data_IF_101337084307
#
_entry.id   IF_101337084307
#
_cell.length_a   1.000
_cell.length_b   1.000
_cell.length_c   1.000
_cell.angle_alpha   90.00
_cell.angle_beta   90.00
_cell.angle_gamma   90.00
#
_symmetry.space_group_name_H-M   'P 1'
#
loop_
_entity.id
_entity.type
_entity.pdbx_description
1 polymer ?
#
# COMPACT_ATOMS: atom_id res chain seq x y z
N UNK A 1 -1.17 -1.08 10.34
CA UNK A 1 -0.39 -1.70 9.30
C UNK A 1 0.00 -0.47 8.01
N UNK A 2 -0.97 0.89 8.55
CA UNK A 2 -0.58 1.87 8.09
C UNK A 2 0.60 2.50 7.89
N UNK A 3 1.55 2.37 9.07
CA UNK A 3 2.53 2.73 9.41
C UNK A 3 3.43 2.38 8.18
N UNK A 4 3.20 1.21 8.11
CA UNK A 4 4.05 0.05 7.69
C UNK A 4 4.48 0.57 6.10
N UNK A 5 2.90 0.70 5.88
CA UNK A 5 2.94 0.94 4.30
C UNK A 5 3.41 2.28 3.86
N UNK A 6 3.47 3.23 4.60
CA UNK A 6 4.04 4.74 4.57
C UNK A 6 5.22 4.53 4.75
N UNK A 7 5.83 3.69 5.39
CA UNK A 7 7.42 3.59 5.61
C UNK A 7 8.16 3.12 4.27
N UNK A 8 7.27 1.90 4.32
CA UNK A 8 8.02 1.07 2.70
C UNK A 8 7.71 1.87 1.44
N UNK A 9 6.20 2.46 0.90
CA UNK A 9 6.38 3.54 -0.02
C UNK A 9 6.78 4.59 -0.19
N UNK A 10 6.98 5.12 1.00
CA UNK A 10 7.69 6.68 0.84
C UNK A 10 9.01 6.14 0.32
N UNK A 11 9.99 5.14 1.27
CA UNK A 11 11.17 5.08 0.57
C UNK A 11 11.76 4.63 -0.59
N UNK A 12 10.54 3.75 -1.25
CA UNK A 12 10.68 3.44 -2.80
C UNK A 12 10.11 4.18 -4.07
N UNK A 13 10.09 5.73 -3.77
CA UNK A 13 9.76 7.11 -4.87
C UNK A 13 10.22 7.83 -4.45
N UNK A 14 10.25 8.61 -5.62
CA UNK A 14 10.72 10.05 -5.52
C UNK A 14 10.46 11.51 -4.47
N UNK A 15 8.63 10.97 -4.67
CA UNK A 15 8.09 11.87 -3.89
C UNK A 15 7.44 11.37 -2.94
N UNK A 16 8.24 11.36 -1.96
CA UNK A 16 7.02 10.74 0.12
C UNK A 16 6.36 11.57 0.28
N UNK A 17 6.72 13.00 -0.10
CA UNK A 17 5.20 13.57 0.32
C UNK A 17 4.16 13.80 -0.41
N UNK A 18 3.64 13.06 -1.71
CA UNK A 18 2.71 12.72 -2.33
C UNK A 18 2.31 11.32 -1.80
N UNK A 19 2.85 10.56 -0.93
CA UNK A 19 2.34 9.15 -0.72
C UNK A 19 1.03 9.69 0.74
N UNK A 20 0.19 9.15 0.75
CA UNK A 20 -0.83 9.08 1.20
C UNK A 20 -1.62 7.66 1.32
N UNK A 21 -1.78 7.28 2.67
CA UNK A 21 -2.65 6.18 2.87
C UNK A 21 -3.11 6.11 3.85
N UNK A 22 -4.63 6.02 3.31
CA UNK A 22 -6.23 5.89 3.62
C UNK A 22 -6.50 4.53 4.26
N UNK A 23 -6.77 4.11 5.26
CA UNK A 23 -7.48 3.15 5.94
C UNK A 23 -9.00 3.30 5.53
N UNK A 24 -9.67 2.64 4.95
CA UNK A 24 -11.03 2.45 4.76
C UNK A 24 -11.87 1.06 4.71
N UNK A 25 -12.45 1.09 6.18
CA UNK A 25 -13.50 -0.10 6.94
C UNK A 25 -14.41 -0.39 5.50
N UNK A 26 -14.57 -1.63 4.86
CA UNK A 26 -15.32 -1.89 4.10
C UNK A 26 -15.80 -3.48 4.80
N UNK A 27 -16.99 -4.20 4.66
CA UNK A 27 -17.25 -5.51 4.53
C UNK A 27 -16.33 -6.34 5.62
N UNK A 28 -16.21 -5.70 6.96
CA UNK A 28 -15.23 -6.40 7.77
C UNK A 28 -13.70 -6.61 7.65
N UNK A 29 -13.16 -5.98 6.52
CA UNK A 29 -11.84 -5.86 6.01
C UNK A 29 -11.50 -4.11 6.50
N UNK A 30 -10.04 -3.77 6.34
CA UNK A 30 -9.65 -2.61 5.97
C UNK A 30 -8.62 -2.82 4.66
N UNK A 31 -9.31 -1.61 4.02
CA UNK A 31 -8.63 -1.72 2.46
C UNK A 31 -7.89 -0.22 2.50
N UNK A 32 -6.68 -0.53 2.31
CA UNK A 32 -5.70 0.66 2.46
C UNK A 32 -5.29 1.06 0.95
N UNK A 33 -6.21 2.14 0.78
CA UNK A 33 -6.09 3.34 -0.35
C UNK A 33 -4.81 3.75 -0.53
N UNK A 34 -3.98 3.27 -1.54
CA UNK A 34 -2.69 4.20 -1.75
C UNK A 34 -2.78 5.12 -3.06
N UNK A 35 -2.22 6.39 -2.62
CA UNK A 35 -2.49 7.42 -3.73
C UNK A 35 -1.07 7.95 -3.37
N UNK A 36 -0.31 8.10 -4.75
CA UNK A 36 0.88 8.26 -5.29
C UNK A 36 0.87 9.58 -5.92
N UNK A 37 1.97 9.88 -6.69
CA UNK A 37 1.66 10.90 -7.64
C UNK A 37 2.35 9.78 -8.89
N UNK A 38 1.80 10.34 -10.32
CA UNK A 38 1.42 9.29 -11.42
C UNK A 38 3.39 8.72 -11.90
N UNK A 39 4.25 9.93 -11.43
CA UNK A 39 5.60 9.49 -11.78
C UNK A 39 5.99 8.40 -11.08
N UNK A 40 5.62 7.90 -9.81
CA UNK A 40 6.15 7.20 -8.72
C UNK A 40 4.97 5.63 -8.30
N UNK A 41 3.90 5.95 -9.58
CA UNK A 41 3.34 4.73 -9.62
C UNK A 41 3.56 3.05 -9.96
N UNK A 42 4.97 3.82 -11.24
CA UNK A 42 5.23 2.52 -12.24
C UNK A 42 6.12 1.83 -11.38
N UNK A 43 7.18 2.89 -10.11
CA UNK A 43 7.77 2.08 -9.31
C UNK A 43 6.96 0.94 -8.11
N UNK A 44 6.14 1.33 -7.81
CA UNK A 44 5.45 0.31 -6.76
C UNK A 44 4.37 -0.67 -7.37
N UNK A 45 4.62 -0.09 -8.28
CA UNK A 45 3.88 -1.58 -9.04
C UNK A 45 4.73 -2.20 -9.40
N UNK A 46 6.41 -2.22 -9.67
CA UNK A 46 7.63 -2.66 -10.39
C UNK A 46 7.08 -3.69 -11.75
N UNK A 47 8.19 -4.43 -11.78
CA UNK A 47 8.37 -4.99 -13.36
C UNK A 47 7.57 -6.60 -12.85
N UNK A 48 6.44 -6.29 -13.95
CA UNK A 48 5.51 -7.52 -13.74
C UNK A 48 4.57 -7.23 -12.56
N UNK A 49 4.21 -6.32 -11.77
CA UNK A 49 3.79 -5.99 -10.23
C UNK A 49 4.56 -6.16 -9.26
N UNK A 50 5.70 -6.97 -9.86
CA UNK A 50 6.37 -7.74 -8.43
C UNK A 50 6.36 -7.16 -6.84
N UNK A 51 6.64 -5.72 -7.45
CA UNK A 51 7.10 -4.95 -6.09
C UNK A 51 5.59 -5.11 -5.11
N UNK A 52 4.52 -4.36 -5.82
CA UNK A 52 3.25 -4.61 -5.08
C UNK A 52 2.55 -5.69 -4.34
N UNK A 53 2.69 -6.87 -5.69
CA UNK A 53 2.92 -8.00 -4.65
C UNK A 53 3.25 -8.27 -3.55
N UNK A 54 4.66 -8.40 -3.38
CA UNK A 54 5.36 -7.80 -2.60
C UNK A 54 4.63 -7.03 -1.11
N UNK A 55 4.43 -6.32 -1.38
CA UNK A 55 4.03 -4.97 -0.41
C UNK A 55 2.52 -5.63 0.26
N UNK A 56 1.87 -6.45 -0.95
CA UNK A 56 0.59 -6.74 -0.41
C UNK A 56 0.70 -7.64 0.44
N UNK A 57 1.58 -8.91 0.01
CA UNK A 57 1.77 -10.18 0.76
C UNK A 57 2.37 -9.97 2.30
N UNK A 58 3.21 -9.31 2.71
CA UNK A 58 4.10 -8.50 3.33
C UNK A 58 2.75 -7.72 4.75
N UNK A 59 2.06 -7.20 3.74
CA UNK A 59 1.13 -6.29 4.71
C UNK A 59 -0.31 -7.09 5.28
N UNK A 60 -0.88 -8.49 4.26
CA UNK A 60 -1.70 -8.76 4.51
C UNK A 60 -0.78 -10.16 5.75
N UNK A 61 0.24 -10.26 5.97
CA UNK A 61 0.92 -11.68 7.02
C UNK A 61 0.94 -10.53 7.98
N UNK A 62 1.40 -9.59 7.62
CA UNK A 62 1.48 -8.35 9.34
C UNK A 62 0.38 -8.34 10.11
N UNK A 63 -1.42 -7.85 9.19
CA UNK A 63 -2.28 -7.88 9.72
C UNK A 63 -2.28 -9.14 10.66
N UNK A 64 -2.81 -10.09 9.37
CA UNK A 64 -3.32 -11.41 10.22
C UNK A 64 -2.62 -11.81 11.33
N UNK A 65 -1.22 -11.60 11.55
CA UNK A 65 -0.82 -11.69 12.60
C UNK A 65 -1.99 -11.21 14.15
N UNK A 66 -2.30 -9.92 13.73
CA UNK A 66 -3.13 -9.33 14.73
C UNK A 66 -4.61 -9.31 14.54
N UNK A 67 -4.70 -10.41 13.73
CA UNK A 67 -6.42 -10.89 13.33
C UNK A 67 -7.49 -9.75 12.79
N UNK A 68 -6.24 -9.17 12.31
CA UNK A 68 -6.96 -8.09 11.15
C UNK A 68 -6.82 -8.16 9.48
N UNK A 69 -8.15 -8.55 8.78
CA UNK A 69 -8.18 -9.11 7.63
C UNK A 69 -8.19 -7.15 7.11
N UNK A 70 -6.93 -7.11 5.65
CA UNK A 70 -6.50 -6.07 5.01
C UNK A 70 -6.49 -6.63 3.17
N UNK A 71 -6.61 -4.98 2.63
CA UNK A 71 -6.13 -5.20 1.15
C UNK A 71 -5.70 -3.91 1.26
N UNK A 72 -5.00 -3.73 0.05
CA UNK A 72 -4.14 -2.81 -0.11
C UNK A 72 -4.55 -2.08 -1.78
N UNK A 73 -4.95 -1.16 -2.35
CA UNK A 73 -5.84 -0.69 -3.38
C UNK A 73 -4.38 0.43 -4.09
N UNK A 74 -4.25 0.65 -5.37
CA UNK A 74 -3.71 1.91 -5.66
C UNK A 74 -4.70 2.39 -6.20
N UNK A 75 -4.95 3.71 -5.84
CA UNK A 75 -5.99 4.71 -6.30
C UNK A 75 -5.52 5.78 -7.50
N UNK A 76 -6.10 5.29 -8.71
CA UNK A 76 -5.72 6.71 -9.57
C UNK A 76 -6.86 7.51 -9.69
N UNK A 77 -6.57 8.42 -9.51
CA UNK A 77 -8.27 9.67 -10.05
C UNK A 77 -7.79 9.76 -11.50
#
# INVERSE_FOLDING_TARGET
MQAFLEYVVKGLVDRPDAVTVTPVEQGGQTLFELRLHPTDVGKIIGKQGATIQAIRSLTQVGAAKRGIRCAVEIIED
#
